data_IF_014102481035
#
_entry.id   IF_014102481035
#
_cell.length_a   1.000
_cell.length_b   1.000
_cell.length_c   1.000
_cell.angle_alpha   90.00
_cell.angle_beta   90.00
_cell.angle_gamma   90.00
#
_symmetry.space_group_name_H-M   'P 1'
#
loop_
_entity.id
_entity.type
_entity.pdbx_description
1 polymer ?
#
# COMPACT_ATOMS: atom_id res chain seq x y z
N UNK A 1 1.31 29.83 -20.18
CA UNK A 1 1.81 29.18 -20.79
C UNK A 1 0.69 27.41 -20.52
N UNK A 2 0.34 27.43 -22.16
CA UNK A 2 -0.34 26.25 -22.39
C UNK A 2 0.65 25.19 -22.83
N UNK A 3 1.00 24.05 -22.46
CA UNK A 3 1.34 23.21 -22.67
C UNK A 3 0.06 21.89 -23.24
N UNK A 4 -0.65 21.42 -24.84
CA UNK A 4 -1.12 20.17 -24.91
C UNK A 4 0.06 19.61 -25.28
N UNK A 5 -0.03 18.35 -24.53
CA UNK A 5 0.52 17.02 -24.69
C UNK A 5 -0.18 15.64 -25.15
N UNK A 6 0.02 15.69 -26.41
CA UNK A 6 -1.06 14.61 -26.85
C UNK A 6 0.07 13.42 -27.50
N UNK A 7 -0.04 12.31 -26.91
CA UNK A 7 1.20 11.50 -27.97
C UNK A 7 1.13 10.24 -26.35
N UNK A 8 0.14 9.27 -26.68
CA UNK A 8 0.17 7.91 -26.31
C UNK A 8 0.87 7.81 -25.21
N UNK A 9 0.83 8.08 -24.30
CA UNK A 9 1.03 7.19 -23.19
C UNK A 9 0.14 6.27 -23.06
N UNK A 10 0.87 4.70 -23.58
CA UNK A 10 0.28 3.77 -22.91
C UNK A 10 0.38 4.20 -21.20
N UNK A 11 -1.24 4.27 -21.24
CA UNK A 11 -1.85 3.80 -19.78
C UNK A 11 -1.26 2.11 -19.72
N UNK A 12 -0.40 2.07 -19.47
CA UNK A 12 0.32 0.77 -18.87
C UNK A 12 -0.73 1.67 -17.15
N UNK A 13 -1.83 1.04 -17.47
CA UNK A 13 -2.64 1.74 -16.24
C UNK A 13 -2.05 0.31 -14.90
N UNK A 14 -1.40 1.37 -14.16
CA UNK A 14 -1.67 0.63 -12.65
C UNK A 14 -3.00 0.05 -13.11
N UNK A 15 -2.72 -1.36 -13.01
CA UNK A 15 -3.99 -2.05 -12.35
C UNK A 15 -4.47 -1.43 -10.69
N UNK A 16 -4.80 -0.38 -10.68
CA UNK A 16 -5.32 -0.20 -9.72
C UNK A 16 -6.55 -1.08 -8.60
N UNK A 17 -7.08 -2.17 -9.40
CA UNK A 17 -7.94 -2.94 -8.92
C UNK A 17 -7.18 -3.81 -8.52
N UNK A 18 -6.07 -4.84 -9.44
CA UNK A 18 -5.10 -5.44 -9.21
C UNK A 18 -4.31 -5.44 -7.90
N UNK A 19 -3.99 -3.92 -7.94
CA UNK A 19 -3.13 -3.89 -6.38
C UNK A 19 -4.06 -3.56 -5.13
N UNK A 20 -5.51 -2.95 -5.36
CA UNK A 20 -5.95 -2.92 -4.29
C UNK A 20 -6.60 -4.47 -3.60
N UNK A 21 -7.21 -5.44 -4.76
CA UNK A 21 -7.19 -6.79 -4.29
C UNK A 21 -6.14 -7.21 -3.23
N UNK A 22 -5.03 -6.94 -4.02
CA UNK A 22 -3.28 -7.41 -3.32
C UNK A 22 -3.13 -6.87 -1.99
N UNK A 23 -3.53 -5.81 -1.76
CA UNK A 23 -4.09 -5.43 -0.63
C UNK A 23 -4.37 -5.55 0.85
N UNK A 24 -5.76 -5.80 -0.11
CA UNK A 24 -6.84 -6.08 0.75
C UNK A 24 -6.83 -7.72 0.88
N UNK A 25 -5.74 -8.48 0.33
CA UNK A 25 -5.59 -10.05 0.64
C UNK A 25 -4.40 -10.26 1.90
N UNK A 26 -3.21 -9.33 1.39
CA UNK A 26 -2.44 -9.25 2.69
C UNK A 26 -2.75 -8.55 3.54
N UNK A 27 -3.42 -8.09 3.97
CA UNK A 27 -4.15 -7.35 5.12
C UNK A 27 -5.12 -8.46 5.50
N UNK A 28 -5.79 -8.96 5.10
CA UNK A 28 -6.60 -10.18 5.59
C UNK A 28 -5.83 -11.00 6.05
N UNK A 29 -4.34 -11.60 5.42
CA UNK A 29 -3.54 -12.12 6.38
C UNK A 29 -2.66 -11.98 7.01
N UNK A 30 -2.62 -10.85 7.52
CA UNK A 30 -1.95 -10.18 8.32
C UNK A 30 -2.46 -9.87 9.88
N UNK A 31 -3.60 -9.69 9.27
CA UNK A 31 -4.33 -9.75 10.52
C UNK A 31 -5.05 -11.45 10.84
N UNK A 32 -4.90 -12.33 10.27
CA UNK A 32 -5.26 -13.57 10.71
C UNK A 32 -3.71 -14.23 11.32
N UNK A 33 -3.04 -14.19 11.10
CA UNK A 33 -1.25 -14.41 11.30
C UNK A 33 -0.60 -13.68 12.73
N UNK A 34 -1.30 -12.73 12.67
CA UNK A 34 -0.98 -11.64 13.89
C UNK A 34 -1.61 -10.92 14.58
N UNK A 35 -3.03 -11.45 15.47
CA UNK A 35 -3.88 -11.21 16.69
C UNK A 35 -3.27 -9.42 16.95
N UNK A 36 -1.64 -9.13 17.13
CA UNK A 36 -1.62 -7.48 17.56
C UNK A 36 -2.46 -6.71 16.82
N UNK A 37 -2.27 -7.10 15.04
CA UNK A 37 -2.77 -6.41 14.40
C UNK A 37 -4.11 -5.83 14.12
N UNK A 38 -4.29 -4.66 14.58
CA UNK A 38 -5.75 -4.10 15.04
C UNK A 38 -6.71 -3.88 13.20
N UNK A 39 -5.67 -3.00 12.90
CA UNK A 39 -5.87 -2.29 11.62
C UNK A 39 -4.88 -2.16 10.69
N UNK A 40 -5.67 -2.12 9.09
CA UNK A 40 -4.25 -2.21 8.17
C UNK A 40 -4.65 -1.37 7.13
N UNK A 41 -4.66 0.04 7.01
CA UNK A 41 -5.23 1.10 6.13
C UNK A 41 -4.05 1.58 4.70
N UNK A 42 -5.01 1.78 3.83
CA UNK A 42 -4.09 2.89 2.98
C UNK A 42 -4.30 3.80 2.71
N UNK A 43 -3.40 4.77 2.71
CA UNK A 43 -3.29 6.14 2.60
C UNK A 43 -3.06 6.61 1.32
N UNK A 44 -2.46 8.48 1.28
CA UNK A 44 -1.68 8.53 0.27
C UNK A 44 -2.17 8.87 -0.92
N UNK A 45 -1.30 9.23 -2.09
CA UNK A 45 -1.95 9.37 -3.52
C UNK A 45 -2.80 7.76 -4.01
N UNK A 46 -2.24 6.83 -3.72
CA UNK A 46 -3.10 5.32 -4.42
C UNK A 46 -4.61 5.65 -3.41
N UNK A 47 -4.59 5.98 -2.18
CA UNK A 47 -5.83 6.23 -1.78
C UNK A 47 -6.85 7.12 -2.44
N UNK A 48 -5.97 7.60 -2.45
CA UNK A 48 -7.01 9.29 -3.55
C UNK A 48 -7.37 9.31 -4.73
N UNK A 49 -6.87 7.75 -5.86
CA UNK A 49 -7.02 7.55 -7.03
C UNK A 49 -5.90 8.99 -7.61
N UNK A 50 -4.78 9.12 -7.10
CA UNK A 50 -4.21 10.32 -7.64
C UNK A 50 -2.43 9.71 -8.12
N UNK A 51 -2.45 8.20 -7.74
CA UNK A 51 -1.60 7.22 -8.05
C UNK A 51 -1.55 7.38 -10.01
N UNK A 52 0.22 7.36 -9.40
CA UNK A 52 1.01 7.56 -11.29
C UNK A 52 1.51 6.69 -11.38
N UNK A 53 2.32 6.13 -12.67
CA UNK A 53 2.52 4.68 -12.52
C UNK A 53 4.23 4.85 -12.09
N UNK A 54 4.75 4.20 -10.83
CA UNK A 54 5.79 4.32 -9.92
C UNK A 54 5.60 5.20 -8.53
N UNK A 55 4.31 5.00 -7.92
CA UNK A 55 4.06 5.74 -6.85
C UNK A 55 3.94 4.86 -6.39
N UNK A 56 4.88 5.34 -5.14
CA UNK A 56 4.59 4.19 -4.02
C UNK A 56 3.37 3.82 -2.70
N UNK A 57 2.84 2.85 -2.29
CA UNK A 57 2.01 2.89 -2.00
C UNK A 57 2.19 2.87 0.10
N UNK A 58 1.45 4.16 0.43
CA UNK A 58 1.36 4.60 1.68
C UNK A 58 0.18 3.41 2.95
N UNK A 59 1.01 2.94 3.41
CA UNK A 59 0.18 1.82 4.30
C UNK A 59 0.14 1.97 6.05
N UNK A 60 -0.68 2.29 6.68
CA UNK A 60 -0.90 2.27 7.86
C UNK A 60 -0.89 1.04 8.96
N UNK A 61 -0.09 0.35 9.62
CA UNK A 61 -0.41 -0.79 10.43
C UNK A 61 -0.42 -0.47 11.70
N UNK A 62 -1.98 -0.52 12.46
CA UNK A 62 -2.02 -0.08 14.22
C UNK A 62 -1.69 -1.60 14.59
N UNK A 63 -1.13 -1.43 15.63
CA UNK A 63 -0.66 -2.73 16.68
C UNK A 63 -1.75 -2.55 18.24
N UNK A 64 -1.57 -3.28 18.60
CA UNK A 64 -2.80 -3.42 20.11
C UNK A 64 -1.48 -2.81 21.22
N UNK A 65 -0.35 -3.58 20.81
CA UNK A 65 0.77 -3.04 21.80
C UNK A 65 2.16 -3.24 21.09
N UNK A 66 3.30 -2.48 21.27
CA UNK A 66 4.12 -2.63 21.20
C UNK A 66 5.37 -2.47 21.84
N UNK A 67 6.11 -3.34 22.25
CA UNK A 67 7.87 -3.10 23.22
C UNK A 67 8.78 -2.22 22.48
N UNK A 68 8.71 -2.44 21.21
CA UNK A 68 9.67 -2.18 20.17
C UNK A 68 9.01 -0.27 20.26
N UNK A 69 10.18 0.77 20.09
CA UNK A 69 9.49 1.80 18.97
C UNK A 69 9.36 1.66 17.60
N UNK A 70 8.58 2.85 17.14
CA UNK A 70 8.33 2.10 16.05
C UNK A 70 8.87 2.23 14.46
N UNK A 71 10.13 3.01 14.91
CA UNK A 71 11.24 2.44 13.59
C UNK A 71 11.57 1.19 13.24
N UNK A 72 11.73 0.76 14.54
CA UNK A 72 12.69 -0.40 14.90
C UNK A 72 11.28 -1.61 14.31
N UNK A 73 10.42 -1.51 14.13
CA UNK A 73 9.18 -2.36 14.20
C UNK A 73 8.76 -2.70 12.38
N UNK A 74 8.83 -1.69 11.76
CA UNK A 74 8.82 -1.58 10.63
C UNK A 74 9.05 -3.02 9.68
N UNK A 75 10.21 -3.22 9.92
CA UNK A 75 11.21 -4.64 9.80
C UNK A 75 10.49 -5.94 10.07
N UNK A 76 9.49 -5.90 10.88
CA UNK A 76 8.78 -6.97 11.18
C UNK A 76 7.26 -7.35 10.14
N UNK A 77 7.01 -6.04 9.26
CA UNK A 77 6.16 -6.24 8.39
C UNK A 77 6.41 -5.84 7.14
N UNK A 78 7.81 -6.19 6.39
CA UNK A 78 8.48 -5.55 5.50
C UNK A 78 8.31 -6.88 3.93
N UNK A 79 7.84 -8.11 4.56
CA UNK A 79 7.63 -9.05 4.10
C UNK A 79 5.97 -8.82 3.28
N UNK A 80 5.11 -7.88 4.00
CA UNK A 80 4.13 -7.50 3.66
C UNK A 80 3.93 -6.89 2.02
N UNK A 81 4.84 -6.01 1.96
CA UNK A 81 5.16 -5.34 0.61
C UNK A 81 5.41 -6.60 -0.36
N UNK A 82 5.84 -7.43 -0.13
CA UNK A 82 5.72 -8.15 -1.32
C UNK A 82 4.92 -9.06 -1.22
N UNK A 83 3.79 -9.13 -0.74
CA UNK A 83 2.59 -10.43 -0.82
C UNK A 83 1.15 -9.26 -1.75
N UNK A 84 1.39 -7.91 -2.40
CA UNK A 84 0.66 -7.81 -3.23
C UNK A 84 1.15 -6.79 -4.38
N UNK A 85 2.68 -7.32 -4.80
CA UNK A 85 3.28 -6.31 -5.95
C UNK A 85 2.79 -7.11 -7.22
#
# INVERSE_FOLDING_TARGET
MRSRSSGSVRIISLDVDRIFKGLQSAARRLRQVDENVLEVSLFGSLAKGRAVPGSDADILIVLKNSPRPPLERVTDFMDFSAAWG
#
